data_IF_659230708826
#
_entry.id   IF_659230708826
#
_cell.length_a   1.000
_cell.length_b   1.000
_cell.length_c   1.000
_cell.angle_alpha   90.00
_cell.angle_beta   90.00
_cell.angle_gamma   90.00
#
_symmetry.space_group_name_H-M   'P 1'
#
loop_
_entity.id
_entity.type
_entity.pdbx_description
1 polymer ?
#
# COMPACT_ATOMS: atom_id res chain seq x y z
N UNK A 1 50.22 21.34 -22.53
CA UNK A 1 49.79 19.87 -22.04
C UNK A 1 48.47 19.81 -21.33
N UNK A 2 47.25 19.94 -22.20
CA UNK A 2 45.79 19.96 -21.35
C UNK A 2 45.53 18.36 -21.00
N UNK A 3 45.81 18.29 -19.92
CA UNK A 3 44.73 17.29 -19.54
C UNK A 3 43.00 17.17 -19.42
N UNK A 4 42.93 16.49 -20.46
CA UNK A 4 41.34 15.98 -20.42
C UNK A 4 40.83 15.27 -18.80
N UNK A 5 40.48 16.20 -17.98
CA UNK A 5 39.65 15.79 -17.13
C UNK A 5 38.63 14.89 -17.62
N UNK A 6 38.46 13.32 -17.88
CA UNK A 6 37.65 12.79 -18.16
C UNK A 6 36.59 12.59 -17.17
N UNK A 7 35.41 13.42 -17.90
CA UNK A 7 34.14 13.21 -16.66
C UNK A 7 33.92 12.07 -16.37
N UNK A 8 34.21 11.79 -14.79
CA UNK A 8 34.17 10.88 -14.30
C UNK A 8 32.82 10.37 -13.73
N UNK A 9 31.49 11.04 -14.35
CA UNK A 9 30.22 10.60 -14.65
C UNK A 9 29.42 9.51 -15.81
N UNK A 10 30.77 9.75 -16.64
CA UNK A 10 30.17 8.63 -16.82
C UNK A 10 30.65 7.19 -16.93
N UNK A 11 31.43 7.05 -15.76
CA UNK A 11 32.07 5.81 -14.83
C UNK A 11 30.78 4.92 -14.30
N UNK A 12 30.15 5.91 -13.82
CA UNK A 12 29.08 5.42 -12.37
C UNK A 12 27.50 5.71 -13.65
N UNK A 13 27.41 6.19 -14.78
CA UNK A 13 26.17 5.65 -15.65
C UNK A 13 25.74 4.40 -15.68
N UNK A 14 24.80 3.67 -14.71
CA UNK A 14 24.16 2.36 -15.10
C UNK A 14 24.05 1.91 -13.94
N UNK A 15 25.27 2.40 -12.92
CA UNK A 15 25.65 1.31 -11.76
C UNK A 15 25.25 1.60 -10.29
N UNK A 16 24.11 2.08 -10.36
CA UNK A 16 23.33 2.56 -8.81
C UNK A 16 24.13 3.52 -7.84
N UNK A 17 25.34 3.44 -8.58
CA UNK A 17 25.87 5.19 -7.63
C UNK A 17 25.80 6.13 -8.17
N UNK A 18 25.85 6.79 -6.63
CA UNK A 18 25.30 8.30 -6.85
C UNK A 18 26.47 9.24 -6.24
N UNK A 19 26.36 10.38 -6.86
CA UNK A 19 27.71 11.11 -6.16
C UNK A 19 27.44 12.13 -4.99
N UNK A 20 27.98 12.36 -4.43
CA UNK A 20 27.94 12.50 -3.30
C UNK A 20 27.22 14.25 -2.97
N UNK A 21 27.27 15.59 -4.18
CA UNK A 21 26.69 16.44 -4.34
C UNK A 21 25.52 16.14 -4.30
N UNK A 22 25.12 15.49 -5.56
CA UNK A 22 24.04 14.98 -5.82
C UNK A 22 22.97 14.73 -4.72
N UNK A 23 23.96 13.64 -3.59
CA UNK A 23 23.12 13.39 -2.21
C UNK A 23 22.74 13.97 -1.59
N UNK A 24 23.68 15.04 -1.47
CA UNK A 24 23.74 16.33 -0.51
C UNK A 24 22.31 17.15 -1.20
N UNK A 25 22.36 17.69 -2.12
CA UNK A 25 21.46 18.17 -2.95
C UNK A 25 19.84 17.62 -2.57
N UNK A 26 19.82 16.53 -2.86
CA UNK A 26 18.60 15.50 -2.38
C UNK A 26 18.28 15.69 -1.28
N UNK A 27 19.36 15.70 -0.09
CA UNK A 27 18.57 15.63 0.89
C UNK A 27 18.36 16.51 2.09
N UNK A 28 18.76 17.98 1.51
CA UNK A 28 18.56 19.18 1.71
C UNK A 28 16.95 19.75 1.06
N UNK A 29 16.64 19.18 -0.53
CA UNK A 29 15.19 19.54 -1.03
C UNK A 29 14.23 18.44 -0.44
N UNK A 30 14.48 17.27 0.22
CA UNK A 30 13.69 16.38 1.05
C UNK A 30 13.66 16.94 2.75
N UNK A 31 14.43 17.92 3.08
CA UNK A 31 14.27 18.28 4.28
C UNK A 31 13.11 19.58 3.74
N UNK A 32 14.22 20.22 3.02
CA UNK A 32 12.76 21.57 2.86
C UNK A 32 11.64 21.75 2.31
N UNK A 33 11.25 20.43 1.11
CA UNK A 33 9.98 19.78 1.49
C UNK A 33 9.30 19.62 2.17
N UNK A 34 9.88 18.59 3.37
CA UNK A 34 9.51 18.27 4.69
C UNK A 34 8.61 19.72 5.44
N UNK A 35 9.60 20.45 5.52
CA UNK A 35 9.00 22.17 5.93
C UNK A 35 7.73 22.45 5.54
N UNK A 36 7.79 22.13 4.32
CA UNK A 36 7.02 23.16 3.70
C UNK A 36 5.63 22.35 3.84
N UNK A 37 5.37 21.44 4.41
CA UNK A 37 4.63 20.05 4.25
C UNK A 37 4.14 18.76 2.77
N UNK A 38 4.89 19.46 1.99
CA UNK A 38 5.12 18.65 1.23
C UNK A 38 6.05 17.34 1.30
N UNK A 39 5.42 16.42 1.34
CA UNK A 39 5.97 15.29 1.93
C UNK A 39 5.02 14.00 0.39
N UNK A 40 5.91 13.77 0.15
CA UNK A 40 5.41 12.48 -0.63
C UNK A 40 5.12 11.02 0.30
N UNK A 41 4.00 11.01 0.93
CA UNK A 41 3.77 10.03 1.88
C UNK A 41 2.13 9.52 1.52
N UNK A 42 1.90 8.24 1.72
CA UNK A 42 0.68 8.00 1.79
C UNK A 42 0.08 7.31 3.18
N UNK A 43 -0.69 8.01 3.96
CA UNK A 43 -1.22 8.08 5.25
C UNK A 43 -2.46 6.74 5.09
N UNK A 44 -2.41 5.82 5.89
CA UNK A 44 -3.13 5.05 6.36
C UNK A 44 -4.34 5.36 7.30
N UNK A 45 -5.28 4.42 7.47
CA UNK A 45 -6.31 4.42 8.47
C UNK A 45 -5.76 4.53 9.78
N UNK A 46 -4.73 4.23 10.41
CA UNK A 46 -4.04 4.22 11.20
C UNK A 46 -2.97 5.00 11.93
N UNK A 47 -3.93 5.71 12.87
CA UNK A 47 -2.98 6.85 13.40
C UNK A 47 -1.56 6.30 14.03
N UNK A 48 -1.70 5.69 14.52
CA UNK A 48 -0.45 5.26 15.52
C UNK A 48 0.77 4.45 14.64
N UNK A 49 0.39 4.34 13.39
CA UNK A 49 1.31 3.11 12.37
C UNK A 49 1.33 4.42 11.28
N UNK A 50 0.93 5.87 11.01
CA UNK A 50 1.25 6.86 10.32
C UNK A 50 2.38 7.31 11.37
N UNK A 51 2.08 7.65 12.77
CA UNK A 51 3.24 8.30 13.47
C UNK A 51 4.62 7.75 13.34
N UNK A 52 4.19 6.23 13.33
CA UNK A 52 5.77 5.69 13.37
C UNK A 52 6.23 5.38 12.15
N UNK A 53 5.43 5.77 10.96
CA UNK A 53 6.04 5.91 9.57
C UNK A 53 6.33 7.34 9.17
N UNK A 54 6.27 8.18 10.29
CA UNK A 54 6.52 10.00 10.12
C UNK A 54 5.55 10.44 9.28
N UNK A 55 4.36 9.88 8.85
CA UNK A 55 2.71 10.34 8.28
C UNK A 55 2.25 9.32 7.67
N UNK A 56 2.76 8.34 7.35
CA UNK A 56 2.31 7.39 6.70
C UNK A 56 3.48 6.22 5.64
N UNK A 57 3.08 5.67 4.47
CA UNK A 57 3.85 4.66 3.41
C UNK A 57 4.88 5.56 2.83
N UNK A 58 5.48 5.84 2.42
CA UNK A 58 6.72 6.57 1.98
C UNK A 58 7.14 5.84 0.61
N UNK A 59 7.18 6.51 -0.95
CA UNK A 59 8.07 6.03 -1.64
C UNK A 59 9.39 5.48 -1.58
N UNK A 60 9.76 4.64 -2.45
CA UNK A 60 11.16 4.13 -2.62
C UNK A 60 11.43 3.18 -1.62
N UNK A 61 10.19 2.92 -0.45
CA UNK A 61 11.09 2.02 0.80
C UNK A 61 9.79 0.54 0.65
N UNK A 62 10.57 -0.63 0.81
CA UNK A 62 10.22 -1.67 1.50
C UNK A 62 9.83 -1.51 3.12
N UNK A 63 8.24 -2.15 2.75
CA UNK A 63 8.04 -2.74 4.22
C UNK A 63 7.78 -4.15 4.42
N UNK A 64 7.85 -4.82 5.32
CA UNK A 64 7.84 -6.32 5.43
C UNK A 64 6.74 -6.32 6.78
N UNK A 65 5.71 -7.32 6.64
CA UNK A 65 4.76 -7.64 7.85
C UNK A 65 5.29 -9.07 7.55
N UNK A 66 5.83 -9.34 9.44
CA UNK A 66 6.31 -10.88 9.69
C UNK A 66 5.09 -11.24 10.78
N UNK A 67 4.93 -12.66 10.62
CA UNK A 67 4.60 -12.91 12.09
C UNK A 67 4.54 -14.53 12.26
N UNK A 68 3.41 -15.07 12.92
CA UNK A 68 3.63 -16.71 12.95
C UNK A 68 2.19 -17.08 12.06
N UNK A 69 2.23 -17.76 11.36
CA UNK A 69 1.24 -18.75 10.79
C UNK A 69 -0.18 -18.76 10.94
N UNK A 70 -1.15 -18.19 10.73
CA UNK A 70 -2.36 -18.04 11.37
C UNK A 70 -2.71 -16.39 11.99
N UNK A 71 -1.72 -15.52 12.04
CA UNK A 71 -2.06 -14.03 12.92
C UNK A 71 -2.81 -12.97 12.34
N UNK A 72 -3.04 -13.73 10.65
CA UNK A 72 -3.74 -12.20 10.20
C UNK A 72 -2.99 -11.81 9.10
N UNK A 73 -1.67 -12.05 8.71
CA UNK A 73 -0.52 -11.05 7.93
C UNK A 73 -1.63 -10.91 6.50
N UNK A 74 -2.08 -11.78 6.16
CA UNK A 74 -2.98 -11.39 4.48
C UNK A 74 -3.70 -10.80 5.12
N UNK A 75 -4.44 -10.78 5.75
CA UNK A 75 -6.04 -10.02 6.02
C UNK A 75 -5.22 -8.62 6.47
N UNK A 76 -4.16 -8.19 7.23
CA UNK A 76 -3.73 -6.80 7.54
C UNK A 76 -3.17 -6.49 5.85
N UNK A 77 -2.59 -7.19 5.22
CA UNK A 77 -1.95 -6.11 3.79
C UNK A 77 -3.10 -6.28 3.23
N UNK A 78 -4.26 -7.17 2.69
CA UNK A 78 -5.39 -6.84 2.29
C UNK A 78 -6.30 -5.33 2.52
N UNK A 79 -6.50 -5.44 4.21
CA UNK A 79 -7.04 -4.10 4.54
C UNK A 79 -6.35 -2.99 4.59
N UNK A 80 -5.01 -2.90 4.58
CA UNK A 80 -4.09 -1.93 4.27
C UNK A 80 -3.83 -1.26 2.79
N UNK A 81 -4.17 -2.66 1.89
CA UNK A 81 -4.67 -1.55 0.50
C UNK A 81 -5.79 -1.12 0.20
N UNK A 82 -6.63 -1.36 0.99
CA UNK A 82 -8.14 -0.78 0.39
C UNK A 82 -7.89 0.65 1.17
N UNK A 83 -7.48 0.44 2.91
CA UNK A 83 -7.48 1.78 3.90
C UNK A 83 -6.82 2.77 3.22
N UNK A 84 -5.51 2.44 2.11
CA UNK A 84 -4.69 3.35 1.70
C UNK A 84 -5.56 3.74 0.22
N UNK A 85 -6.07 3.34 -0.54
CA UNK A 85 -6.76 3.70 -1.87
C UNK A 85 -7.89 4.36 -0.85
N UNK A 86 -8.31 4.42 0.06
CA UNK A 86 -9.63 5.21 0.79
C UNK A 86 -8.88 6.80 1.34
N UNK A 87 -8.19 6.29 1.75
CA UNK A 87 -7.61 6.92 2.63
C UNK A 87 -6.66 8.37 1.42
N UNK A 88 -6.56 7.70 0.23
CA UNK A 88 -5.59 8.54 -0.65
C UNK A 88 -6.34 9.08 -1.88
N UNK A 89 -7.66 9.39 -1.96
CA UNK A 89 -8.53 9.51 -3.07
C UNK A 89 -8.18 11.06 -3.63
N UNK A 90 -7.51 11.49 -3.40
CA UNK A 90 -6.72 12.75 -3.87
C UNK A 90 -5.59 12.91 -4.81
N UNK A 91 -5.16 10.92 -4.64
CA UNK A 91 -3.56 11.21 -4.88
C UNK A 91 -3.89 9.52 -6.47
N UNK A 92 -3.15 10.46 -7.49
CA UNK A 92 -3.66 9.32 -8.80
C UNK A 92 -2.75 7.99 -7.98
N UNK A 93 -3.16 6.77 -7.56
CA UNK A 93 -2.31 5.72 -7.67
C UNK A 93 -3.03 4.08 -7.31
N UNK A 94 -2.26 3.46 -7.72
CA UNK A 94 -1.96 2.11 -8.58
C UNK A 94 -1.69 1.15 -7.81
N UNK A 95 -2.66 -0.01 -7.41
CA UNK A 95 -2.09 -0.98 -6.53
C UNK A 95 -1.62 -2.07 -6.89
N UNK A 96 -0.67 -2.62 -7.21
CA UNK A 96 -0.62 -4.24 -7.41
C UNK A 96 -0.76 -5.29 -6.95
N UNK A 97 -1.08 -5.97 -6.55
CA UNK A 97 -0.99 -7.18 -5.41
C UNK A 97 -1.30 -8.38 -6.44
N UNK A 98 -0.17 -9.20 -5.57
CA UNK A 98 0.27 -10.23 -6.20
C UNK A 98 0.04 -11.06 -5.23
N UNK A 99 -0.63 -12.17 -5.09
CA UNK A 99 -1.27 -13.30 -4.23
C UNK A 99 -0.52 -14.75 -4.64
N UNK A 100 -0.30 -15.02 -3.73
CA UNK A 100 0.26 -16.28 -4.36
C UNK A 100 -0.46 -17.28 -3.40
N UNK A 101 -0.83 -17.21 -2.81
CA UNK A 101 -2.24 -17.98 -1.65
C UNK A 101 -3.53 -18.37 -2.20
N UNK A 102 -3.97 -16.95 -2.17
CA UNK A 102 -5.56 -17.00 -2.70
C UNK A 102 -5.76 -16.07 -3.74
N UNK A 103 -6.77 -16.32 -4.55
CA UNK A 103 -7.09 -15.82 -5.88
C UNK A 103 -7.62 -14.40 -5.33
N UNK A 104 -7.90 -13.86 -6.56
CA UNK A 104 -8.19 -12.50 -6.15
C UNK A 104 -9.81 -12.02 -5.32
N UNK A 105 -11.10 -12.95 -6.06
CA UNK A 105 -12.19 -13.15 -5.48
C UNK A 105 -12.08 -13.88 -4.01
N UNK A 106 -11.77 -14.07 -3.49
CA UNK A 106 -11.55 -14.11 -1.98
C UNK A 106 -10.65 -13.21 -1.31
N UNK A 107 -10.31 -12.94 -1.89
CA UNK A 107 -9.59 -11.02 -1.14
C UNK A 107 -10.58 -10.55 -0.78
N UNK A 108 -11.26 -9.92 -2.29
CA UNK A 108 -12.69 -9.49 -2.06
C UNK A 108 -13.55 -9.91 -1.31
N UNK A 109 -14.39 -11.15 -0.68
CA UNK A 109 -14.89 -11.55 -0.40
C UNK A 109 -14.88 -11.61 1.28
N UNK A 110 -13.43 -12.18 1.57
CA UNK A 110 -12.97 -12.00 2.94
C UNK A 110 -13.03 -9.81 3.63
N UNK A 111 -12.97 -9.26 2.65
CA UNK A 111 -12.84 -7.40 3.26
C UNK A 111 -14.86 -7.38 2.88
N UNK A 112 -15.24 -7.53 2.19
CA UNK A 112 -16.92 -7.41 1.73
C UNK A 112 -17.42 -8.18 3.52
N UNK A 113 -16.99 -9.68 3.91
CA UNK A 113 -17.87 -10.40 4.91
C UNK A 113 -16.99 -9.64 6.29
N UNK A 114 -15.90 -8.70 6.40
CA UNK A 114 -15.97 -8.20 7.65
C UNK A 114 -16.86 -6.66 7.96
N UNK A 115 -17.12 -6.37 6.32
CA UNK A 115 -18.24 -5.06 6.38
C UNK A 115 -19.47 -5.16 6.70
N UNK A 116 -19.96 -6.39 6.05
CA UNK A 116 -21.26 -7.32 6.52
C UNK A 116 -21.90 -7.87 7.99
N UNK A 117 -20.27 -7.91 8.81
CA UNK A 117 -20.18 -8.62 9.95
C UNK A 117 -20.51 -10.00 9.68
N UNK A 118 -20.41 -10.69 9.05
CA UNK A 118 -20.74 -12.00 8.29
C UNK A 118 -19.31 -13.13 8.84
N UNK A 119 -19.35 -14.11 8.75
CA UNK A 119 -18.06 -14.85 8.66
C UNK A 119 -17.88 -15.29 7.21
N UNK A 120 -17.05 -15.87 6.53
CA UNK A 120 -16.82 -16.33 5.47
C UNK A 120 -17.50 -17.26 5.04
N UNK A 121 -17.41 -18.35 6.53
CA UNK A 121 -18.09 -19.90 6.07
C UNK A 121 -19.59 -19.62 5.74
N UNK A 122 -20.02 -18.51 6.66
CA UNK A 122 -21.67 -18.38 6.41
C UNK A 122 -22.07 -18.00 5.60
N UNK A 123 -21.34 -17.57 4.94
CA UNK A 123 -21.37 -16.52 3.32
C UNK A 123 -21.05 -17.58 2.26
N UNK A 124 -20.72 -19.35 2.37
CA UNK A 124 -20.31 -19.73 1.17
C UNK A 124 -21.14 -21.47 1.59
N UNK A 125 -21.89 -21.29 3.06
CA UNK A 125 -22.22 -22.38 3.74
C UNK A 125 -23.91 -21.99 2.51
N UNK A 126 -23.74 -23.92 2.30
CA UNK A 126 -25.22 -24.51 1.52
C UNK A 126 -26.11 -24.19 3.01
N UNK A 127 -25.54 -24.82 4.08
CA UNK A 127 -26.74 -24.81 5.28
C UNK A 127 -27.29 -23.61 5.68
N UNK A 128 -26.21 -22.75 5.41
CA UNK A 128 -26.49 -21.56 6.50
C UNK A 128 -27.23 -20.29 5.30
N UNK A 129 -28.64 -20.99 4.91
CA UNK A 129 -29.16 -19.89 3.94
C UNK A 129 -29.09 -18.39 4.12
N UNK A 130 -28.33 -18.24 3.29
CA UNK A 130 -28.28 -16.53 3.28
C UNK A 130 -29.27 -15.66 3.25
N UNK A 131 -29.88 -14.78 3.75
CA UNK A 131 -30.90 -14.05 3.53
C UNK A 131 -30.75 -13.13 2.32
N UNK A 132 -32.35 -12.93 1.51
CA UNK A 132 -31.68 -11.71 0.33
C UNK A 132 -31.29 -10.61 0.92
N UNK A 133 -31.65 -10.30 1.91
CA UNK A 133 -31.09 -8.84 3.16
C UNK A 133 -29.29 -8.93 2.75
N UNK A 134 -29.38 -10.22 3.62
CA UNK A 134 -27.61 -10.50 3.77
C UNK A 134 -26.96 -10.20 2.75
N UNK A 135 -27.40 -10.72 1.46
CA UNK A 135 -26.81 -10.69 -0.38
C UNK A 135 -26.95 -9.32 -0.74
N UNK A 136 -28.11 -8.56 -0.23
CA UNK A 136 -28.06 -7.12 -0.90
C UNK A 136 -26.77 -6.16 -0.30
N UNK A 137 -26.65 -6.66 0.94
CA UNK A 137 -25.68 -5.79 2.15
C UNK A 137 -24.42 -6.33 1.56
N UNK A 138 -24.11 -7.70 1.25
CA UNK A 138 -22.92 -7.99 0.15
C UNK A 138 -22.57 -7.55 -0.90
N UNK A 139 -23.45 -7.45 -1.76
CA UNK A 139 -23.47 -6.88 -3.12
C UNK A 139 -23.14 -5.18 -2.89
N UNK A 140 -23.51 -4.85 -2.63
CA UNK A 140 -23.36 -3.14 -2.00
C UNK A 140 -21.58 -3.50 -1.52
N UNK A 141 -21.57 -4.08 -0.66
CA UNK A 141 -20.04 -4.03 0.13
C UNK A 141 -18.86 -4.29 -1.19
N UNK A 142 -19.27 -5.31 -2.07
CA UNK A 142 -18.29 -5.46 -2.93
C UNK A 142 -17.92 -4.74 -4.48
N UNK A 143 -19.24 -3.87 -4.59
CA UNK A 143 -19.82 -2.67 -5.78
C UNK A 143 -18.56 -1.55 -5.76
N UNK A 144 -18.34 -1.40 -3.93
CA UNK A 144 -17.70 -0.72 -3.25
C UNK A 144 -16.07 -0.48 -4.22
N UNK A 145 -15.60 -2.41 -4.36
CA UNK A 145 -14.47 -1.89 -5.42
C UNK A 145 -14.48 -1.54 -6.87
N UNK A 146 -15.47 -1.60 -7.48
CA UNK A 146 -15.38 -1.36 -8.94
C UNK A 146 -14.60 -0.10 -9.34
N UNK A 147 -14.61 0.94 -8.38
CA UNK A 147 -14.01 2.15 -8.00
C UNK A 147 -12.68 2.18 -7.79
N UNK A 148 -11.79 1.28 -7.81
CA UNK A 148 -10.62 1.22 -8.01
C UNK A 148 -10.05 0.11 -9.25
#
# INVERSE_FOLDING_TARGET
MTEESQDSSELFKGRGFQRIDKAVNQSLSIVKNAMNGKRNVYPTKWPRLNKNLLGGLQGGKMYVIAGRPGVGKSAFSNQLVFDLLDANTNKDMVVLYWSFEMPGYQQIMRSASKQVKKQLGDLLSVDARLKDEDFKNYANSVQRYNKY
#
